data_IF_853151821259
#
_entry.id   IF_853151821259
#
_cell.length_a   1.000
_cell.length_b   1.000
_cell.length_c   1.000
_cell.angle_alpha   90.00
_cell.angle_beta   90.00
_cell.angle_gamma   90.00
#
_symmetry.space_group_name_H-M   'P 1'
#
loop_
_entity.id
_entity.type
_entity.pdbx_description
1 polymer ?
#
# COMPACT_ATOMS: atom_id res chain seq x y z
N UNK A 1 -8.69 9.72 -6.97
CA UNK A 1 -7.61 8.84 -7.71
C UNK A 1 -7.67 7.38 -6.55
N UNK A 2 -7.45 6.75 -7.13
CA UNK A 2 -7.57 5.31 -6.47
C UNK A 2 -5.82 4.26 -6.91
N UNK A 3 -4.91 4.73 -6.18
CA UNK A 3 -3.74 3.68 -6.21
C UNK A 3 -3.50 2.25 -5.59
N UNK A 4 -3.42 1.13 -6.40
CA UNK A 4 -3.10 0.00 -5.84
C UNK A 4 -1.46 0.21 -5.21
N UNK A 5 -0.86 0.07 -4.13
CA UNK A 5 0.26 -0.28 -3.91
C UNK A 5 0.72 -1.80 -3.40
N UNK A 6 1.43 -2.22 -4.21
CA UNK A 6 1.41 -3.55 -3.58
C UNK A 6 3.10 -4.07 -4.34
N UNK A 7 3.39 -4.83 -3.32
CA UNK A 7 4.75 -5.72 -3.46
C UNK A 7 4.52 -6.84 -1.96
N UNK A 8 5.33 -8.39 -2.61
CA UNK A 8 5.40 -8.93 -1.44
C UNK A 8 6.36 -8.65 -0.12
N UNK A 9 6.15 -9.33 0.70
CA UNK A 9 6.65 -8.99 2.20
C UNK A 9 8.25 -8.71 2.01
N UNK A 10 8.93 -7.87 2.69
CA UNK A 10 10.40 -7.46 2.23
C UNK A 10 10.65 -6.85 0.83
N UNK A 11 10.18 -6.09 0.38
CA UNK A 11 9.98 -5.10 -0.86
C UNK A 11 10.16 -3.97 -0.52
N UNK A 12 10.08 -3.56 0.89
CA UNK A 12 9.88 -2.16 1.11
C UNK A 12 8.77 -1.20 1.34
N UNK A 13 7.34 -2.30 1.02
CA UNK A 13 6.22 -1.77 1.09
C UNK A 13 5.72 -0.44 1.59
N UNK A 14 5.72 -0.81 3.30
CA UNK A 14 5.35 0.27 3.96
C UNK A 14 6.60 1.56 4.04
N UNK A 15 7.51 1.12 3.55
CA UNK A 15 8.77 2.13 3.20
C UNK A 15 8.48 3.04 2.37
N UNK A 16 8.47 2.77 1.39
CA UNK A 16 8.31 3.56 -0.30
C UNK A 16 6.73 3.87 0.00
N UNK A 17 5.67 3.17 0.74
CA UNK A 17 4.38 3.42 0.81
C UNK A 17 3.80 4.95 2.22
N UNK A 18 5.06 5.04 2.69
CA UNK A 18 5.63 5.93 4.02
C UNK A 18 5.46 7.26 3.12
N UNK A 19 7.02 7.06 2.13
CA UNK A 19 7.01 8.10 1.36
C UNK A 19 5.84 8.76 0.31
N UNK A 20 5.58 7.98 0.11
CA UNK A 20 4.13 8.51 -1.02
C UNK A 20 3.02 8.92 -0.31
N UNK A 21 3.10 8.41 0.48
CA UNK A 21 1.48 9.47 1.90
C UNK A 21 2.30 10.26 2.28
N UNK A 22 3.27 10.43 2.84
CA UNK A 22 3.60 12.08 3.43
C UNK A 22 3.95 12.75 2.05
N UNK A 23 4.45 12.45 0.66
CA UNK A 23 4.12 13.85 -0.60
C UNK A 23 2.53 13.58 -0.72
N UNK A 24 2.24 13.20 -0.67
CA UNK A 24 0.34 13.35 -0.73
C UNK A 24 -0.56 14.30 0.27
N UNK A 25 -0.15 13.92 1.63
CA UNK A 25 -0.50 14.50 2.81
C UNK A 25 -1.07 15.84 2.14
N UNK A 26 0.05 16.85 2.24
CA UNK A 26 -0.51 18.21 2.12
C UNK A 26 -1.11 18.47 0.88
N UNK A 27 -1.52 17.80 0.00
CA UNK A 27 -2.72 18.34 -1.13
C UNK A 27 -4.16 17.97 -0.43
N UNK A 28 -4.23 17.41 0.73
CA UNK A 28 -5.84 17.30 1.24
C UNK A 28 -5.82 17.53 2.35
N UNK A 29 -7.19 18.78 2.45
CA UNK A 29 -7.72 19.27 3.88
C UNK A 29 -7.55 17.92 4.54
N UNK A 30 -7.87 16.86 4.63
CA UNK A 30 -8.45 15.33 5.03
C UNK A 30 -7.32 14.03 4.92
N UNK A 31 -6.87 13.34 5.87
CA UNK A 31 -6.28 12.50 5.70
C UNK A 31 -6.64 11.14 6.75
N UNK A 32 -6.88 9.77 6.11
CA UNK A 32 -6.97 9.04 7.54
C UNK A 32 -6.27 7.70 7.17
N UNK A 33 -4.98 7.10 7.86
CA UNK A 33 -4.48 6.05 7.60
C UNK A 33 -5.27 5.42 8.38
N UNK A 34 -5.33 3.93 7.94
CA UNK A 34 -5.84 2.65 8.35
C UNK A 34 -5.23 1.62 8.63
N UNK A 35 -4.41 1.82 9.52
CA UNK A 35 -3.18 1.39 9.62
C UNK A 35 -3.24 -0.62 10.59
N UNK A 36 -3.38 -1.05 9.71
CA UNK A 36 -3.83 -2.71 10.64
C UNK A 36 -1.97 -2.96 11.25
N UNK A 37 -1.38 -2.54 10.99
CA UNK A 37 -0.20 -3.01 12.15
C UNK A 37 0.49 -2.38 12.60
N UNK A 38 0.24 -0.89 12.60
CA UNK A 38 1.19 0.44 13.49
C UNK A 38 2.26 0.33 12.79
N UNK A 39 2.18 0.36 11.79
CA UNK A 39 3.46 0.97 10.79
C UNK A 39 3.69 2.49 11.00
N UNK A 40 2.83 3.30 10.36
CA UNK A 40 3.02 5.03 9.80
C UNK A 40 3.14 5.54 11.02
N UNK A 41 3.88 5.22 12.25
CA UNK A 41 4.12 6.05 13.50
C UNK A 41 4.82 7.23 13.52
N UNK A 42 5.98 7.19 11.77
CA UNK A 42 6.76 7.91 11.51
C UNK A 42 6.20 9.26 11.03
N UNK A 43 5.07 9.19 10.33
CA UNK A 43 3.97 10.18 9.94
C UNK A 43 3.70 11.01 11.42
N UNK A 44 3.12 10.67 12.17
CA UNK A 44 2.68 11.03 13.31
C UNK A 44 3.81 11.81 14.37
N UNK A 45 5.67 11.39 14.08
CA UNK A 45 6.23 12.20 14.92
C UNK A 45 7.21 12.99 14.20
N UNK A 46 6.44 12.78 13.01
CA UNK A 46 7.10 13.91 11.90
C UNK A 46 6.28 15.25 11.73
N UNK A 47 4.77 14.92 12.17
CA UNK A 47 3.98 15.86 12.32
C UNK A 47 3.11 16.07 11.33
N UNK A 48 3.23 15.03 10.57
CA UNK A 48 1.94 14.61 9.02
C UNK A 48 0.43 14.79 9.70
N UNK A 49 0.45 13.63 11.03
CA UNK A 49 -0.47 13.32 11.74
C UNK A 49 -0.60 13.28 12.43
N UNK A 50 -2.02 13.16 13.43
CA UNK A 50 -2.02 12.14 14.49
C UNK A 50 -2.26 10.98 14.97
N UNK A 51 -2.02 10.83 15.98
CA UNK A 51 -2.30 9.27 16.34
C UNK A 51 -3.51 8.94 17.01
N UNK A 52 -5.22 8.37 16.72
CA UNK A 52 -5.55 7.90 17.37
C UNK A 52 -6.27 6.19 18.01
N UNK A 53 -5.92 5.45 18.70
CA UNK A 53 -6.03 4.04 19.16
C UNK A 53 -7.26 3.75 17.95
N UNK A 54 -7.96 2.91 17.63
CA UNK A 54 -8.77 2.23 17.45
C UNK A 54 -8.91 0.69 17.79
N UNK A 55 -9.68 0.70 19.30
CA UNK A 55 -9.99 -0.66 19.76
C UNK A 55 -11.74 -1.04 20.08
N UNK A 56 -11.35 -1.70 20.68
CA UNK A 56 -12.77 -2.40 21.20
C UNK A 56 -13.66 -1.18 21.52
N UNK A 57 -13.14 -0.16 22.20
CA UNK A 57 -14.44 0.77 22.98
C UNK A 57 -15.01 1.20 21.93
N UNK A 58 -13.70 1.70 20.86
CA UNK A 58 -14.31 2.63 19.37
C UNK A 58 -15.51 1.56 18.73
N UNK A 59 -14.98 0.35 18.45
CA UNK A 59 -15.62 -0.47 17.63
C UNK A 59 -17.31 -0.79 18.23
N UNK A 60 -17.46 -0.79 19.57
CA UNK A 60 -18.42 -1.05 20.20
C UNK A 60 -19.60 0.07 20.89
N UNK A 61 -18.79 1.13 20.75
CA UNK A 61 -19.81 2.10 21.54
C UNK A 61 -19.57 3.58 20.65
N UNK A 62 -19.05 3.72 19.29
CA UNK A 62 -18.73 4.61 18.69
C UNK A 62 -19.74 4.73 17.30
N UNK A 63 -20.60 5.74 17.21
CA UNK A 63 -21.23 6.01 15.56
C UNK A 63 -20.41 6.60 15.05
N UNK A 64 -21.07 7.28 14.24
CA UNK A 64 -20.57 8.57 12.66
C UNK A 64 -19.97 9.39 13.47
N UNK A 65 -20.96 9.88 14.31
CA UNK A 65 -20.99 11.12 14.85
C UNK A 65 -19.77 11.29 15.57
N UNK A 66 -19.00 10.09 16.37
CA UNK A 66 -17.75 10.10 17.29
C UNK A 66 -16.69 10.38 16.10
N UNK A 67 -16.72 9.45 15.08
CA UNK A 67 -15.97 9.26 13.70
C UNK A 67 -15.77 10.66 13.07
N UNK A 68 -16.61 11.21 13.12
CA UNK A 68 -16.72 12.27 12.14
C UNK A 68 -16.05 13.42 13.24
N UNK A 69 -16.21 13.49 14.49
CA UNK A 69 -16.00 14.68 15.25
C UNK A 69 -13.91 14.18 15.62
N UNK A 70 -13.94 12.74 15.72
CA UNK A 70 -12.61 13.02 15.57
C UNK A 70 -11.53 12.83 14.07
N UNK A 71 -12.19 13.05 13.03
CA UNK A 71 -11.62 13.64 11.82
C UNK A 71 -11.83 15.15 11.63
N UNK A 72 -12.70 15.54 12.09
CA UNK A 72 -12.71 17.32 12.20
C UNK A 72 -11.53 17.34 13.34
N UNK A 73 -11.58 16.88 14.33
CA UNK A 73 -10.66 17.65 15.64
C UNK A 73 -9.32 17.09 14.61
N UNK A 74 -8.94 16.13 14.49
CA UNK A 74 -7.58 15.40 13.68
C UNK A 74 -7.10 15.72 12.53
N UNK A 75 -8.00 16.44 11.52
CA UNK A 75 -7.98 16.44 10.34
C UNK A 75 -7.17 15.40 9.34
N UNK A 76 -5.81 15.05 9.78
CA UNK A 76 -5.24 14.09 9.38
C UNK A 76 -4.49 13.07 10.07
N UNK A 77 -5.53 12.15 10.57
CA UNK A 77 -5.22 10.82 10.86
C UNK A 77 -4.59 9.39 10.75
N UNK A 78 -3.88 8.78 11.71
CA UNK A 78 -2.94 7.66 11.56
C UNK A 78 -4.05 6.75 12.64
N UNK A 79 -5.17 5.80 12.62
CA UNK A 79 -5.36 4.93 13.21
C UNK A 79 -5.32 3.46 13.16
N UNK A 80 -4.45 3.08 13.59
CA UNK A 80 -3.68 1.77 14.27
C UNK A 80 -4.81 0.95 15.30
N UNK A 81 -5.49 -0.08 14.77
CA UNK A 81 -5.69 -1.33 14.96
C UNK A 81 -5.11 -1.96 16.08
N UNK A 82 -6.10 -1.49 17.41
CA UNK A 82 -5.52 -2.70 18.20
C UNK A 82 -6.72 -3.53 19.15
N UNK A 83 -6.31 -4.90 19.28
CA UNK A 83 -7.08 -6.06 19.66
C UNK A 83 -8.33 -6.32 18.60
N UNK A 84 -8.60 -5.30 17.72
CA UNK A 84 -9.25 -6.24 17.16
C UNK A 84 -8.98 -7.27 16.45
N UNK A 85 -10.27 -8.57 15.51
CA UNK A 85 -9.86 -9.01 15.06
C UNK A 85 -10.36 -8.87 13.37
N UNK A 86 -9.94 -9.46 12.67
CA UNK A 86 -9.89 -9.12 11.06
C UNK A 86 -11.12 -8.76 10.85
N UNK A 87 -12.54 -9.15 11.40
CA UNK A 87 -13.66 -9.16 11.21
C UNK A 87 -14.56 -7.38 11.58
N UNK A 88 -13.79 -7.34 13.05
CA UNK A 88 -14.16 -6.27 13.85
C UNK A 88 -13.67 -5.23 12.94
N UNK A 89 -11.95 -5.18 12.81
CA UNK A 89 -11.54 -3.98 11.81
C UNK A 89 -12.35 -3.87 10.97
N UNK A 90 -12.72 -4.90 9.62
CA UNK A 90 -13.29 -3.98 8.50
C UNK A 90 -14.41 -3.49 8.77
N UNK A 91 -15.80 -3.82 9.55
CA UNK A 91 -16.38 -3.15 10.50
C UNK A 91 -16.36 -1.52 10.45
N UNK A 92 -15.10 -1.19 11.77
CA UNK A 92 -14.87 -0.21 11.84
C UNK A 92 -14.36 0.81 10.63
N UNK A 93 -13.57 0.17 9.92
CA UNK A 93 -12.92 0.31 8.86
C UNK A 93 -13.93 1.23 7.40
N UNK A 94 -15.30 0.15 7.21
CA UNK A 94 -16.34 0.23 6.52
C UNK A 94 -17.02 1.47 7.05
N UNK A 95 -16.73 1.90 8.36
CA UNK A 95 -18.03 3.24 9.05
C UNK A 95 -16.85 4.21 9.20
N UNK A 96 -15.76 4.20 9.13
CA UNK A 96 -14.55 5.29 8.72
C UNK A 96 -14.83 6.10 7.50
N UNK A 97 -14.63 4.71 6.22
CA UNK A 97 -14.76 5.33 5.27
C UNK A 97 -15.73 6.17 4.71
N UNK A 98 -16.87 5.44 5.08
CA UNK A 98 -18.12 6.14 4.61
C UNK A 98 -18.20 7.55 5.26
N UNK A 99 -17.84 7.70 7.23
CA UNK A 99 -17.42 8.94 6.94
C UNK A 99 -16.81 10.46 6.28
N UNK A 100 -15.80 9.41 6.31
CA UNK A 100 -14.68 10.52 5.72
C UNK A 100 -14.74 10.53 3.66
N UNK A 101 -15.84 9.68 3.17
CA UNK A 101 -16.03 9.86 2.03
C UNK A 101 -16.77 11.53 2.21
N UNK A 102 -17.93 11.48 2.92
CA UNK A 102 -18.95 12.09 2.92
C UNK A 102 -18.11 14.03 3.33
N UNK A 103 -17.13 13.76 3.76
CA UNK A 103 -16.26 15.08 3.88
C UNK A 103 -15.52 15.73 3.19
N UNK A 104 -15.52 14.94 2.12
CA UNK A 104 -14.63 15.58 1.01
C UNK A 104 -12.94 15.73 0.84
N UNK A 105 -12.76 16.35 -0.31
CA UNK A 105 -11.25 16.03 -0.04
C UNK A 105 -9.90 15.66 0.79
N UNK A 106 -10.71 14.14 0.72
CA UNK A 106 -9.77 13.13 1.39
C UNK A 106 -8.96 12.58 1.05
N UNK A 107 -7.86 11.92 1.67
CA UNK A 107 -6.89 10.75 1.28
C UNK A 107 -7.23 9.75 2.37
N UNK A 108 -7.47 8.31 2.00
CA UNK A 108 -7.60 7.18 2.43
C UNK A 108 -6.53 6.10 2.30
N UNK A 109 -6.09 5.90 3.26
CA UNK A 109 -4.54 5.20 3.14
C UNK A 109 -5.18 3.66 3.73
N UNK A 110 -5.37 2.44 2.93
CA UNK A 110 -5.72 1.69 3.76
C UNK A 110 -4.60 0.53 4.23
N UNK A 111 -3.91 0.34 5.04
CA UNK A 111 -2.90 -0.65 5.54
C UNK A 111 -3.53 -2.51 5.23
N UNK A 112 -2.68 -3.28 4.76
CA UNK A 112 -3.21 -4.60 4.41
C UNK A 112 -4.50 -4.61 4.08
N UNK A 113 -4.41 -3.97 2.95
CA UNK A 113 -5.95 -3.81 2.64
C UNK A 113 -6.47 -4.86 2.31
N UNK A 114 -5.84 -6.24 1.99
CA UNK A 114 -6.70 -7.28 1.96
C UNK A 114 -7.60 -8.06 3.18
N UNK A 115 -6.96 -7.05 4.43
CA UNK A 115 -8.27 -7.46 5.28
C UNK A 115 -9.02 -6.65 5.29
N UNK A 116 -9.39 -5.29 4.40
CA UNK A 116 -10.64 -4.43 4.80
C UNK A 116 -11.39 -4.89 3.36
N UNK A 117 -10.47 -5.59 2.55
CA UNK A 117 -11.43 -5.71 0.97
C UNK A 117 -10.72 -7.09 0.24
N UNK A 118 -11.54 -8.13 1.22
CA UNK A 118 -10.95 -9.37 1.14
C UNK A 118 -11.55 -10.30 -0.16
N UNK A 119 -11.15 -10.96 -0.85
CA UNK A 119 -11.68 -11.70 -2.50
C UNK A 119 -12.71 -12.75 -2.26
N UNK A 120 -12.73 -13.04 -0.63
CA UNK A 120 -13.52 -14.28 -1.20
C UNK A 120 -15.09 -14.60 -0.01
N UNK A 121 -14.80 -12.73 0.34
CA UNK A 121 -16.03 -12.34 1.10
C UNK A 121 -16.79 -11.00 0.38
N UNK A 122 -17.65 -10.80 0.64
CA UNK A 122 -18.65 -9.80 0.15
C UNK A 122 -17.61 -8.49 0.43
N UNK A 123 -17.79 -7.64 -0.53
CA UNK A 123 -17.09 -6.20 0.11
C UNK A 123 -18.38 -5.52 0.79
N UNK A 124 -17.96 -5.15 1.94
CA UNK A 124 -18.62 -3.55 2.65
C UNK A 124 -19.05 -2.49 1.28
N UNK A 125 -20.53 -2.02 1.76
CA UNK A 125 -20.58 -0.77 0.72
C UNK A 125 -19.91 0.25 1.13
N UNK A 126 -19.23 0.77 1.51
CA UNK A 126 -18.61 1.54 1.86
C UNK A 126 -17.33 1.62 1.09
N UNK A 127 -16.74 0.26 1.14
CA UNK A 127 -15.22 0.02 0.90
C UNK A 127 -15.64 -0.01 -0.60
N UNK A 128 -16.34 -0.68 -1.01
CA UNK A 128 -17.03 -0.93 -2.27
C UNK A 128 -17.20 0.54 -3.30
N UNK A 129 -18.06 1.12 -2.52
CA UNK A 129 -18.31 2.72 -3.07
C UNK A 129 -16.99 3.30 -2.73
N UNK A 130 -15.92 3.17 -2.28
CA UNK A 130 -14.34 4.01 -2.04
C UNK A 130 -13.80 3.59 -3.66
N UNK A 131 -13.84 2.27 -4.11
CA UNK A 131 -12.93 1.88 -4.72
C UNK A 131 -13.66 2.20 -6.15
N UNK A 132 -14.87 2.08 -6.09
CA UNK A 132 -15.68 2.08 -7.51
C UNK A 132 -16.05 4.00 -7.78
N UNK A 133 -16.22 4.72 -7.09
CA UNK A 133 -17.01 6.20 -7.05
C UNK A 133 -16.16 7.01 -6.25
N UNK A 134 -15.40 6.34 -5.56
CA UNK A 134 -14.54 7.53 -4.67
C UNK A 134 -14.37 8.97 -5.31
N UNK A 135 -13.67 9.13 -6.60
CA UNK A 135 -13.20 10.02 -7.32
C UNK A 135 -14.40 11.23 -7.91
N UNK A 136 -15.51 10.51 -8.13
CA UNK A 136 -17.02 11.93 -8.04
C UNK A 136 -17.16 12.37 -6.52
N UNK A 137 -16.66 11.92 -5.42
CA UNK A 137 -16.57 12.12 -4.22
C UNK A 137 -15.45 12.84 -3.24
N UNK A 138 -14.56 13.34 -4.23
CA UNK A 138 -13.25 14.06 -4.05
C UNK A 138 -12.64 13.12 -2.52
N UNK A 139 -12.93 11.74 -2.70
CA UNK A 139 -11.95 11.16 -2.17
C UNK A 139 -11.49 10.28 -2.75
N UNK A 140 -9.92 10.33 -2.60
CA UNK A 140 -8.63 9.42 -3.12
C UNK A 140 -8.25 8.18 -2.07
N UNK A 141 -7.57 7.34 -2.51
CA UNK A 141 -7.24 6.32 -1.80
C UNK A 141 -5.89 5.36 -2.07
N UNK A 142 -5.43 5.09 -1.01
CA UNK A 142 -4.30 4.29 -1.56
C UNK A 142 -4.46 2.94 -0.39
N UNK A 143 -4.57 2.01 -1.72
CA UNK A 143 -4.89 0.36 -1.51
C UNK A 143 -3.00 0.06 -1.19
N UNK A 144 -2.81 -0.43 0.40
CA UNK A 144 -1.56 -1.06 0.41
C UNK A 144 -1.58 -3.00 0.51
N UNK A 145 -1.19 -3.33 -0.06
CA UNK A 145 -1.12 -5.31 0.06
C UNK A 145 0.35 -5.71 -0.32
N UNK A 146 0.12 -6.39 0.40
CA UNK A 146 1.51 -7.37 0.33
C UNK A 146 0.74 -8.68 -0.44
N UNK A 147 -0.47 -8.79 -0.20
CA UNK A 147 -1.22 -10.19 -1.09
C UNK A 147 -2.10 -10.09 -2.02
N UNK A 148 -1.48 -9.94 -2.99
CA UNK A 148 -2.51 -8.94 -4.48
C UNK A 148 -3.35 -10.56 -4.32
N UNK A 149 -3.20 -11.83 -4.10
CA UNK A 149 -4.25 -12.36 -4.33
C UNK A 149 -5.55 -12.57 -3.63
N UNK A 150 -5.28 -12.23 -2.15
CA UNK A 150 -6.18 -12.27 -1.29
C UNK A 150 -7.18 -11.09 -1.06
N UNK A 151 -6.33 -10.07 -1.79
CA UNK A 151 -7.67 -8.46 -2.04
C UNK A 151 -8.76 -8.86 -3.56
N UNK A 152 -9.90 -8.21 -2.99
CA UNK A 152 -10.64 -8.35 -3.92
C UNK A 152 -10.33 -7.39 -5.36
N UNK A 153 -10.82 -8.43 -6.69
CA UNK A 153 -10.52 -7.88 -8.12
C UNK A 153 -11.32 -6.57 -8.44
N UNK A 154 -12.21 -6.62 -7.41
CA UNK A 154 -12.55 -4.82 -8.03
C UNK A 154 -11.73 -3.63 -7.39
N UNK A 155 -11.31 -3.67 -6.49
CA UNK A 155 -10.27 -2.92 -5.52
C UNK A 155 -8.78 -3.09 -7.18
N UNK A 156 -8.51 -4.21 -7.21
CA UNK A 156 -7.56 -4.05 -8.53
C UNK A 156 -7.80 -3.60 -9.71
N UNK A 157 -9.08 -3.62 -10.05
CA UNK A 157 -9.58 -3.68 -11.43
C UNK A 157 -9.78 -2.21 -11.70
N UNK A 158 -10.23 -1.31 -10.62
CA UNK A 158 -11.11 -0.14 -10.50
C UNK A 158 -9.73 0.97 -10.31
N UNK A 159 -8.27 0.47 -9.91
CA UNK A 159 -7.52 1.57 -9.50
C UNK A 159 -7.39 2.27 -10.73
N UNK A 160 -7.26 3.68 -10.59
CA UNK A 160 -6.19 4.77 -11.33
C UNK A 160 -5.48 4.42 -11.78
N UNK A 161 -4.40 4.08 -10.81
CA UNK A 161 -3.12 4.15 -11.17
C UNK A 161 -2.58 2.51 -10.26
N UNK A 162 -1.45 2.38 -10.21
CA UNK A 162 -0.54 0.99 -10.16
C UNK A 162 1.03 1.67 -9.46
N UNK A 163 1.54 1.24 -7.90
CA UNK A 163 2.26 1.40 -8.04
C UNK A 163 2.99 -0.18 -7.47
N UNK A 164 3.88 -0.68 -8.16
CA UNK A 164 4.06 -2.16 -7.87
C UNK A 164 5.31 -2.46 -7.96
N UNK A 165 5.66 -3.64 -7.06
CA UNK A 165 6.90 -4.01 -6.87
C UNK A 165 6.92 -5.35 -6.88
N UNK A 166 8.10 -6.25 -6.67
CA UNK A 166 8.20 -7.20 -6.37
C UNK A 166 7.35 -8.52 -6.21
N UNK A 167 6.90 -9.54 -7.29
CA UNK A 167 5.84 -10.38 -6.81
C UNK A 167 6.69 -12.11 -6.51
N UNK A 168 6.08 -12.92 -5.84
CA UNK A 168 7.05 -14.36 -5.31
C UNK A 168 6.41 -15.47 -6.29
N UNK A 169 4.80 -15.23 -6.53
CA UNK A 169 4.19 -16.13 -6.61
C UNK A 169 3.50 -15.79 -8.41
N UNK A 170 3.62 -16.95 -9.34
CA UNK A 170 2.82 -16.88 -10.70
C UNK A 170 1.28 -16.20 -10.21
N UNK A 171 0.53 -16.72 -9.09
CA UNK A 171 -0.91 -16.13 -8.85
C UNK A 171 -0.94 -14.67 -8.73
N UNK A 172 0.18 -14.34 -8.20
CA UNK A 172 -0.55 -12.95 -7.70
C UNK A 172 -0.28 -11.92 -9.28
N UNK A 173 1.03 -12.74 -9.96
CA UNK A 173 1.19 -11.84 -11.72
C UNK A 173 -0.01 -12.59 -12.22
N UNK A 174 -0.84 -13.00 -12.38
CA UNK A 174 -1.96 -13.53 -13.23
C UNK A 174 -2.99 -12.82 -12.89
N UNK A 175 -3.28 -11.99 -11.13
CA UNK A 175 -4.09 -11.02 -11.29
C UNK A 175 -4.12 -9.37 -11.84
N UNK A 176 -3.09 -9.40 -12.45
CA UNK A 176 -2.27 -8.01 -12.88
C UNK A 176 -2.34 -8.33 -14.45
N UNK A 177 -2.62 -9.49 -15.12
CA UNK A 177 -2.65 -9.37 -16.57
C UNK A 177 -3.35 -8.64 -17.10
N UNK A 178 -4.59 -8.37 -16.69
CA UNK A 178 -5.54 -7.43 -17.62
C UNK A 178 -5.80 -6.46 -16.89
N UNK A 179 -5.20 -5.69 -15.70
CA UNK A 179 -5.10 -4.23 -15.36
C UNK A 179 -3.87 -3.26 -15.83
N UNK A 180 -3.02 -4.47 -16.79
CA UNK A 180 -2.03 -3.27 -17.12
C UNK A 180 -1.42 -3.63 -18.62
N UNK A 181 -1.04 -2.27 -19.17
CA UNK A 181 -0.74 -2.47 -20.48
C UNK A 181 0.55 -3.09 -20.47
N UNK A 182 1.61 -3.52 -19.88
CA UNK A 182 2.61 -3.77 -19.78
C UNK A 182 2.71 -5.54 -19.38
N UNK A 183 3.38 -6.59 -19.49
CA UNK A 183 3.91 -7.63 -19.65
C UNK A 183 3.94 -8.38 -17.89
N UNK A 184 3.50 -8.60 -16.57
CA UNK A 184 3.24 -8.70 -15.64
C UNK A 184 4.83 -9.55 -15.04
N UNK A 185 5.83 -10.34 -15.76
CA UNK A 185 6.80 -10.88 -15.54
C UNK A 185 7.94 -10.21 -15.50
N UNK A 186 7.42 -8.57 -15.74
CA UNK A 186 8.80 -7.44 -14.95
C UNK A 186 8.84 -7.67 -13.57
N UNK A 187 7.78 -7.79 -12.67
CA UNK A 187 7.47 -7.99 -11.84
C UNK A 187 8.24 -9.37 -10.94
N UNK A 188 8.58 -10.45 -11.07
CA UNK A 188 9.45 -11.19 -10.76
C UNK A 188 10.74 -10.54 -10.10
N UNK A 189 11.36 -11.30 -9.03
CA UNK A 189 12.42 -10.46 -8.22
C UNK A 189 13.57 -11.45 -8.74
N UNK A 190 14.95 -10.71 -9.20
CA UNK A 190 16.14 -10.67 -9.25
C UNK A 190 16.91 -10.43 -10.39
N UNK A 191 16.11 -9.58 -11.01
CA UNK A 191 17.17 -8.87 -12.12
C UNK A 191 17.32 -9.39 -13.46
N UNK A 192 16.60 -10.61 -13.44
CA UNK A 192 16.78 -11.53 -14.70
C UNK A 192 16.41 -10.76 -16.03
N UNK A 193 17.43 -11.09 -16.84
CA UNK A 193 17.07 -10.38 -18.77
C UNK A 193 15.88 -11.20 -19.11
N UNK A 194 14.71 -10.03 -19.68
CA UNK A 194 13.87 -10.04 -20.02
C UNK A 194 13.88 -9.33 -21.69
N UNK A 195 13.22 -10.09 -22.87
CA UNK A 195 13.07 -9.47 -24.32
C UNK A 195 12.49 -8.27 -24.39
N UNK A 196 13.71 -7.45 -24.62
CA UNK A 196 13.46 -5.64 -24.80
C UNK A 196 12.29 -5.13 -25.62
N UNK A 197 12.00 -6.14 -26.67
CA UNK A 197 10.79 -6.04 -28.11
C UNK A 197 9.69 -5.88 -26.91
N UNK A 198 9.41 -6.82 -25.94
CA UNK A 198 8.31 -7.17 -24.88
C UNK A 198 7.65 -5.97 -23.94
N UNK A 199 8.72 -4.77 -23.83
CA UNK A 199 8.69 -4.29 -22.37
C UNK A 199 9.12 -2.78 -23.30
N UNK A 200 8.36 -1.36 -22.69
CA UNK A 200 8.44 0.07 -22.94
C UNK A 200 9.96 -0.09 -22.48
N UNK A 201 10.29 0.99 -23.47
CA UNK A 201 11.76 1.94 -23.15
C UNK A 201 11.52 2.18 -21.38
N UNK A 202 10.43 3.17 -21.42
CA UNK A 202 10.30 3.71 -19.73
C UNK A 202 10.28 2.74 -18.55
N UNK A 203 10.20 1.43 -18.95
CA UNK A 203 10.62 0.55 -17.82
C UNK A 203 11.39 -0.57 -18.02
N UNK A 204 13.02 0.19 -18.57
CA UNK A 204 13.93 -0.35 -18.52
C UNK A 204 14.78 -0.07 -17.55
N UNK A 205 15.68 -0.74 -17.09
CA UNK A 205 16.63 -0.32 -16.12
C UNK A 205 17.58 0.44 -16.52
N UNK A 206 17.76 1.49 -16.16
CA UNK A 206 18.92 3.04 -16.23
C UNK A 206 20.22 2.22 -16.98
N UNK A 207 20.65 1.19 -15.82
CA UNK A 207 22.22 0.37 -16.00
C UNK A 207 22.00 -1.05 -16.79
N UNK A 208 20.81 -1.43 -17.05
CA UNK A 208 20.74 -2.97 -17.49
C UNK A 208 19.71 -3.06 -18.51
N UNK A 209 19.14 -2.13 -19.14
CA UNK A 209 18.10 -2.22 -20.10
C UNK A 209 16.83 -3.25 -19.72
N UNK A 210 15.99 -4.01 -20.68
CA UNK A 210 15.29 -4.82 -19.68
C UNK A 210 15.04 -6.01 -19.46
N UNK A 211 15.00 -5.88 -17.88
CA UNK A 211 15.52 -6.62 -16.53
C UNK A 211 14.55 -6.90 -15.50
N UNK A 212 14.03 -7.81 -15.12
CA UNK A 212 13.20 -8.25 -13.98
C UNK A 212 13.16 -6.55 -12.82
N UNK A 213 12.55 -6.86 -11.63
CA UNK A 213 12.49 -5.74 -10.69
C UNK A 213 13.91 -6.62 -9.73
N UNK A 214 14.79 -5.70 -9.34
CA UNK A 214 15.87 -5.61 -8.19
C UNK A 214 15.11 -5.51 -6.61
N UNK A 215 16.09 -5.97 -5.67
CA UNK A 215 15.89 -5.02 -4.65
C UNK A 215 17.78 -5.74 -4.09
N UNK A 216 18.10 -4.49 -2.98
CA UNK A 216 19.25 -4.52 -2.66
C UNK A 216 19.32 -4.39 -1.31
N UNK A 217 20.10 -5.62 -0.99
CA UNK A 217 19.95 -5.68 0.72
C UNK A 217 21.70 -5.57 1.24
N UNK A 218 21.86 -5.05 2.63
CA UNK A 218 23.02 -4.20 3.06
C UNK A 218 23.83 -5.98 3.66
N UNK A 219 25.06 -6.15 2.83
CA UNK A 219 25.80 -7.05 3.91
C UNK A 219 26.64 -6.53 4.94
N UNK A 220 26.98 -7.16 5.89
CA UNK A 220 26.21 -8.48 6.58
C UNK A 220 25.96 -7.92 8.33
N UNK A 221 24.37 -8.53 8.71
CA UNK A 221 23.79 -8.45 9.91
C UNK A 221 22.90 -9.83 9.78
N UNK A 222 22.51 -10.12 8.70
CA UNK A 222 21.57 -11.68 8.21
C UNK A 222 21.76 -11.70 7.26
N UNK A 223 21.77 -13.03 6.52
CA UNK A 223 21.35 -13.71 5.57
C UNK A 223 20.44 -13.09 4.58
N UNK A 224 19.92 -12.97 4.97
CA UNK A 224 18.20 -11.93 4.11
C UNK A 224 18.96 -10.19 4.86
N UNK A 225 19.58 -9.75 5.03
CA UNK A 225 20.17 -8.48 5.38
C UNK A 225 19.10 -6.64 5.51
N UNK A 226 19.13 -6.30 5.88
CA UNK A 226 18.40 -4.81 6.00
C UNK A 226 17.95 -4.50 4.43
N UNK A 227 17.39 -4.40 4.20
CA UNK A 227 16.41 -3.74 2.92
C UNK A 227 16.55 -2.66 2.67
N UNK A 228 17.69 -1.76 1.72
CA UNK A 228 17.80 -0.92 1.33
C UNK A 228 17.78 0.18 0.35
N UNK A 229 17.03 -0.75 -0.61
CA UNK A 229 15.89 -0.19 -1.50
C UNK A 229 15.87 -1.71 -2.53
N UNK A 230 14.61 -0.72 -3.62
CA UNK A 230 14.01 -1.72 -4.30
C UNK A 230 13.78 -1.16 -5.84
N UNK A 231 13.14 -2.11 -6.81
CA UNK A 231 12.61 -0.97 -8.12
C UNK A 231 10.99 -1.75 -7.45
N UNK A 232 10.52 0.08 -8.46
CA UNK A 232 8.70 -0.52 -8.38
C UNK A 232 8.80 -0.05 -10.04
N UNK A 233 7.32 -0.07 -10.04
CA UNK A 233 6.67 0.26 -11.71
C UNK A 233 6.03 1.09 -10.91
N UNK A 234 5.76 2.22 -11.60
CA UNK A 234 4.60 3.22 -11.58
C UNK A 234 4.07 3.48 -12.69
N UNK A 235 2.44 2.99 -12.93
CA UNK A 235 1.55 2.94 -14.54
C UNK A 235 0.41 3.46 -14.27
N UNK A 236 -0.39 4.17 -14.96
CA UNK A 236 -1.76 4.65 -14.60
C UNK A 236 -2.59 4.74 -15.97
N UNK A 237 -3.55 5.24 -16.05
CA UNK A 237 -4.96 5.24 -17.14
C UNK A 237 -4.87 5.86 -18.12
N UNK A 238 -3.58 7.15 -17.99
CA UNK A 238 -3.04 8.00 -18.70
C UNK A 238 -2.31 7.21 -19.53
N UNK A 239 -1.68 6.43 -19.59
CA UNK A 239 -0.20 5.52 -20.33
C UNK A 239 0.85 6.08 -19.73
N UNK A 240 0.97 6.84 -18.70
CA UNK A 240 2.19 7.14 -17.86
C UNK A 240 2.95 5.78 -17.55
N UNK A 241 3.96 5.56 -17.67
CA UNK A 241 4.68 4.74 -16.72
C UNK A 241 5.94 4.83 -16.67
N UNK A 242 6.94 4.37 -15.23
CA UNK A 242 7.80 4.37 -14.98
C UNK A 242 8.36 3.47 -13.95
N UNK A 243 10.15 3.09 -14.15
CA UNK A 243 10.77 2.20 -13.32
C UNK A 243 11.08 3.39 -12.32
N UNK A 244 10.87 2.70 -11.12
CA UNK A 244 11.43 3.84 -9.78
C UNK A 244 11.80 3.11 -9.08
N UNK A 245 13.31 3.50 -8.55
CA UNK A 245 13.77 2.86 -7.36
C UNK A 245 13.64 3.35 -6.01
N UNK A 246 13.81 3.22 -5.40
CA UNK A 246 13.42 3.28 -3.75
C UNK A 246 14.62 3.87 -3.10
N UNK A 247 15.99 3.31 -3.94
CA UNK A 247 17.71 3.78 -3.19
C UNK A 247 17.44 5.11 -3.16
N UNK A 248 18.03 5.49 -1.85
CA UNK A 248 18.07 7.24 -1.85
C UNK A 248 16.78 7.97 -1.62
N UNK A 249 15.69 7.41 -1.65
CA UNK A 249 14.19 8.16 -1.30
C UNK A 249 14.98 8.34 0.14
N UNK A 250 14.81 10.54 -0.08
CA UNK A 250 14.47 10.91 1.32
C UNK A 250 12.70 11.16 1.88
N UNK A 251 13.05 11.49 3.14
CA UNK A 251 11.94 10.73 3.75
C UNK A 251 11.97 12.23 4.95
N UNK A 252 10.88 12.75 5.48
CA UNK A 252 11.40 13.48 6.65
C UNK A 252 10.99 12.76 7.85
N UNK A 253 9.76 11.84 7.35
CA UNK A 253 9.42 10.78 8.81
C UNK A 253 10.24 9.62 8.66
N UNK A 254 10.78 9.03 10.08
CA UNK A 254 11.07 7.84 10.67
C UNK A 254 10.31 6.49 9.83
N UNK A 255 10.67 5.98 9.19
CA UNK A 255 9.89 4.83 8.82
C UNK A 255 10.16 3.37 10.23
N UNK A 256 9.34 3.07 10.79
CA UNK A 256 9.22 2.26 11.73
C UNK A 256 8.78 0.53 11.60
N UNK A 257 8.83 0.24 10.71
CA UNK A 257 8.31 -1.34 9.95
C UNK A 257 8.74 -1.98 10.62
N UNK A 258 8.63 -3.17 11.52
CA UNK A 258 9.50 -4.15 12.00
C UNK A 258 9.85 -5.18 10.66
N UNK A 259 11.05 -5.77 10.78
CA UNK A 259 12.00 -6.49 9.88
C UNK A 259 11.55 -7.96 10.96
N UNK A 260 10.92 -8.99 9.81
CA UNK A 260 11.42 -10.31 10.34
C UNK A 260 12.65 -10.64 10.96
N UNK A 261 12.86 -11.28 11.64
CA UNK A 261 13.82 -12.13 12.27
C UNK A 261 14.42 -13.29 11.21
N UNK A 262 15.64 -13.02 10.61
CA UNK A 262 15.73 -14.05 9.93
C UNK A 262 16.09 -14.97 10.01
N UNK A 263 15.95 -16.70 9.93
CA UNK A 263 15.77 -18.09 9.59
C UNK A 263 17.76 -18.21 9.48
N UNK A 264 18.27 -18.60 10.30
CA UNK A 264 19.36 -19.54 10.52
C UNK A 264 19.17 -20.86 9.02
N UNK A 265 19.80 -21.23 8.08
CA UNK A 265 19.68 -22.59 7.42
C UNK A 265 20.68 -23.32 8.29
N UNK A 266 20.53 -24.54 8.86
CA UNK A 266 21.04 -25.53 9.08
C UNK A 266 22.49 -25.53 8.45
N UNK A 267 23.77 -26.00 8.72
CA UNK A 267 24.95 -26.13 7.93
C UNK A 267 24.73 -27.75 7.55
N UNK A 268 24.47 -27.97 6.06
CA UNK A 268 24.65 -29.52 5.41
C UNK A 268 25.86 -30.03 5.46
N UNK A 269 26.50 -30.96 5.96
CA UNK A 269 27.94 -31.17 5.77
C UNK A 269 28.08 -32.18 4.46
#
# INVERSE_FOLDING_TARGET
MQLLFAAKSGWGKSYHGQGYIEASIPKYERCVILDYKDEYRGLVKAGFCRNYIIGPVEHQTWDDSDFRQLIERGERLQLPRYRLDDDQWREVCDQIIRVAREMRDVLIIIDEAHFVAPQDTKLPSNVKGLATTGRGEQASAIWLTQRLTEIDSTVVSQADAYMLGGFGSDADLKKLRNPLDYTPEIHNPGGTPLDPAAYPEQLHAEDAGAITLRKWTDPPKDPDGDVIGSEWIYSDDSGAMERISTKGMEMESTHFGPQGKGLNRPSYA
#
